data_IF_203635487341
#
_entry.id   IF_203635487341
#
_cell.length_a   1.000
_cell.length_b   1.000
_cell.length_c   1.000
_cell.angle_alpha   90.00
_cell.angle_beta   90.00
_cell.angle_gamma   90.00
#
_symmetry.space_group_name_H-M   'P 1'
#
loop_
_entity.id
_entity.type
_entity.pdbx_description
1 polymer ?
#
# COMPACT_ATOMS: atom_id res chain seq x y z
N UNK A 1 -25.11 16.84 -62.62
CA UNK A 1 -25.56 16.08 -63.55
C UNK A 1 -24.95 14.65 -63.37
N UNK A 2 -25.27 14.33 -61.99
CA UNK A 2 -27.12 13.71 -62.08
C UNK A 2 -27.54 12.34 -63.03
N UNK A 3 -27.49 11.10 -63.14
CA UNK A 3 -27.96 10.88 -61.76
C UNK A 3 -28.37 9.04 -61.94
N UNK A 4 -28.50 8.28 -61.65
CA UNK A 4 -29.26 7.06 -61.23
C UNK A 4 -28.80 5.44 -62.00
N UNK A 5 -28.64 4.51 -61.54
CA UNK A 5 -29.88 3.77 -61.36
C UNK A 5 -29.22 2.14 -60.64
N UNK A 6 -30.33 2.08 -59.87
CA UNK A 6 -30.83 0.49 -59.65
C UNK A 6 -29.60 -0.57 -59.59
N UNK A 7 -29.70 -1.25 -58.11
CA UNK A 7 -30.14 -2.36 -57.91
C UNK A 7 -30.49 -3.65 -58.13
N UNK A 8 -29.88 -4.23 -56.80
CA UNK A 8 -30.69 -5.24 -56.43
C UNK A 8 -30.30 -7.17 -57.05
N UNK A 9 -30.18 -7.60 -55.90
CA UNK A 9 -30.53 -9.49 -56.19
C UNK A 9 -29.42 -10.31 -56.49
N UNK A 10 -28.71 -11.15 -55.01
CA UNK A 10 -28.14 -12.52 -55.37
C UNK A 10 -28.92 -13.19 -53.85
N UNK A 11 -29.59 -13.94 -53.76
CA UNK A 11 -30.50 -14.58 -52.75
C UNK A 11 -28.98 -15.55 -51.76
N UNK A 12 -29.47 -16.04 -50.63
CA UNK A 12 -29.04 -16.74 -49.73
C UNK A 12 -29.23 -18.07 -50.07
N UNK A 13 -27.77 -19.19 -49.49
CA UNK A 13 -28.22 -20.30 -48.43
C UNK A 13 -26.85 -21.20 -48.96
N UNK A 14 -26.34 -21.90 -47.16
CA UNK A 14 -25.61 -23.25 -47.48
C UNK A 14 -24.55 -23.10 -46.80
N UNK A 15 -25.07 -23.92 -45.51
CA UNK A 15 -24.52 -24.45 -44.59
C UNK A 15 -23.06 -24.07 -44.18
N UNK A 16 -22.93 -24.67 -43.05
CA UNK A 16 -21.79 -24.76 -42.18
C UNK A 16 -21.11 -26.57 -42.41
N UNK A 17 -19.64 -26.50 -43.23
CA UNK A 17 -18.59 -27.50 -42.62
C UNK A 17 -17.75 -26.70 -42.31
N UNK A 18 -17.13 -27.61 -41.16
CA UNK A 18 -15.83 -27.46 -40.25
C UNK A 18 -14.74 -27.75 -41.56
N UNK A 19 -13.56 -26.74 -41.29
CA UNK A 19 -12.33 -26.57 -42.21
C UNK A 19 -11.54 -26.21 -41.10
N UNK A 20 -10.38 -26.75 -40.06
CA UNK A 20 -9.59 -26.07 -39.08
C UNK A 20 -8.90 -25.11 -39.88
N UNK A 21 -9.45 -24.23 -39.36
CA UNK A 21 -8.45 -22.56 -39.24
C UNK A 21 -7.05 -22.72 -38.80
N UNK A 22 -5.93 -23.10 -39.11
CA UNK A 22 -4.45 -23.40 -39.16
C UNK A 22 -4.29 -22.46 -38.09
N UNK A 23 -3.80 -22.52 -36.87
CA UNK A 23 -3.45 -22.18 -35.85
C UNK A 23 -1.93 -21.15 -36.28
N UNK A 24 -2.33 -19.63 -36.95
CA UNK A 24 -1.13 -19.06 -37.19
C UNK A 24 -0.60 -18.91 -35.30
N UNK A 25 0.51 -19.65 -34.97
CA UNK A 25 1.45 -19.60 -34.08
C UNK A 25 1.90 -18.47 -34.35
N UNK A 26 1.72 -17.29 -33.98
CA UNK A 26 2.59 -15.92 -33.92
C UNK A 26 3.38 -16.42 -33.05
N UNK A 27 5.27 -16.35 -34.22
CA UNK A 27 6.56 -16.33 -33.26
C UNK A 27 6.99 -15.49 -32.78
N UNK A 28 6.39 -14.86 -31.79
CA UNK A 28 6.87 -13.74 -31.08
C UNK A 28 7.54 -14.01 -29.58
N UNK A 29 7.83 -15.65 -29.36
CA UNK A 29 8.79 -16.03 -27.82
C UNK A 29 10.17 -15.96 -27.89
N UNK A 30 10.91 -15.22 -29.18
CA UNK A 30 12.43 -15.33 -28.81
C UNK A 30 13.42 -14.54 -28.64
N UNK A 31 12.53 -13.64 -28.51
CA UNK A 31 13.16 -12.17 -27.68
C UNK A 31 12.94 -11.50 -26.81
N UNK A 32 13.42 -11.93 -25.78
CA UNK A 32 13.89 -11.01 -25.01
C UNK A 32 13.66 -12.17 -22.97
N UNK A 33 13.99 -13.49 -22.78
CA UNK A 33 14.30 -13.92 -21.78
C UNK A 33 14.67 -13.14 -20.53
N UNK A 34 15.51 -11.92 -20.51
CA UNK A 34 16.05 -11.35 -19.22
C UNK A 34 14.64 -10.36 -18.95
N UNK A 35 13.25 -9.92 -19.78
CA UNK A 35 12.54 -9.02 -19.00
C UNK A 35 11.82 -9.60 -18.11
N UNK A 36 11.08 -10.63 -18.28
CA UNK A 36 10.10 -11.37 -17.99
C UNK A 36 10.55 -11.71 -15.94
N UNK A 37 11.79 -12.26 -16.37
CA UNK A 37 12.25 -12.68 -14.96
C UNK A 37 12.84 -11.21 -14.22
N UNK A 38 12.85 -10.56 -14.83
CA UNK A 38 13.48 -8.69 -13.93
C UNK A 38 12.29 -8.34 -13.59
N UNK A 39 10.93 -8.29 -14.65
CA UNK A 39 9.62 -7.62 -13.86
C UNK A 39 8.91 -8.78 -12.88
N UNK A 40 8.94 -10.06 -12.87
CA UNK A 40 8.61 -10.57 -11.78
C UNK A 40 9.47 -10.41 -10.62
N UNK A 41 10.66 -10.78 -10.17
CA UNK A 41 11.35 -10.38 -8.95
C UNK A 41 10.98 -8.91 -8.53
N UNK A 42 11.17 -8.01 -9.56
CA UNK A 42 10.84 -6.18 -8.96
C UNK A 42 9.45 -6.13 -8.47
N UNK A 43 8.23 -7.07 -9.33
CA UNK A 43 7.24 -7.08 -8.58
C UNK A 43 7.08 -7.89 -7.20
N UNK A 44 7.52 -8.94 -7.46
CA UNK A 44 7.74 -9.77 -5.60
C UNK A 44 8.25 -8.70 -4.69
N UNK A 45 9.13 -8.22 -5.10
CA UNK A 45 9.96 -7.00 -3.98
C UNK A 45 9.28 -6.51 -3.62
N UNK A 46 8.31 -5.76 -4.76
CA UNK A 46 7.15 -4.12 -4.61
C UNK A 46 5.88 -4.84 -3.49
N UNK A 47 5.72 -6.46 -3.66
CA UNK A 47 4.62 -6.48 -3.03
C UNK A 47 5.07 -7.01 -1.25
N UNK A 48 6.48 -7.18 -1.42
CA UNK A 48 7.59 -7.74 0.16
C UNK A 48 7.54 -6.20 1.02
N UNK A 49 7.76 -5.30 0.04
CA UNK A 49 7.88 -4.00 0.83
C UNK A 49 6.46 -3.04 1.55
N UNK A 50 5.52 -3.85 0.78
CA UNK A 50 3.93 -3.23 0.88
C UNK A 50 3.82 -4.12 1.82
N UNK A 51 3.33 -5.27 2.05
CA UNK A 51 3.81 -6.28 3.63
C UNK A 51 4.22 -5.85 4.68
N UNK A 52 5.22 -5.68 4.66
CA UNK A 52 5.73 -5.14 5.75
C UNK A 52 5.38 -3.40 6.05
N UNK A 53 4.95 -2.58 5.09
CA UNK A 53 4.78 -1.33 5.11
C UNK A 53 2.98 -1.78 5.89
N UNK A 54 2.54 -2.83 5.84
CA UNK A 54 1.31 -2.77 6.07
C UNK A 54 1.31 -3.42 7.51
N UNK A 55 2.20 -4.26 7.71
CA UNK A 55 2.36 -5.31 9.26
C UNK A 55 3.44 -4.21 10.22
N UNK A 56 3.73 -2.89 10.06
CA UNK A 56 4.47 -2.02 10.44
C UNK A 56 3.36 -1.34 10.73
N UNK A 57 2.22 -0.65 10.32
CA UNK A 57 1.20 0.44 10.76
C UNK A 57 0.50 -0.57 11.77
N UNK A 58 0.25 -1.69 11.15
CA UNK A 58 -0.80 -2.61 12.14
C UNK A 58 0.05 -3.02 13.95
N UNK A 59 1.51 -3.22 13.76
CA UNK A 59 1.80 -3.12 14.84
C UNK A 59 1.83 -1.90 15.92
N UNK A 60 2.25 -0.82 14.87
CA UNK A 60 1.90 0.49 15.31
C UNK A 60 0.73 1.02 16.20
N UNK A 61 -0.53 0.59 15.12
CA UNK A 61 -1.63 1.06 15.90
C UNK A 61 -2.25 0.30 17.17
N UNK A 62 -1.47 -1.36 16.88
CA UNK A 62 -2.07 -1.97 18.19
C UNK A 62 -1.65 -1.89 19.63
N UNK A 63 0.00 -1.40 18.68
CA UNK A 63 0.44 -0.92 20.70
C UNK A 63 0.40 0.48 20.93
N UNK A 64 0.01 1.49 20.22
CA UNK A 64 -0.69 2.37 20.97
C UNK A 64 -1.61 2.39 21.46
N UNK A 65 -2.62 1.46 21.03
CA UNK A 65 -4.00 1.36 21.46
C UNK A 65 -4.17 0.45 23.14
N UNK A 66 -2.52 -0.24 22.98
CA UNK A 66 -2.79 -1.23 24.26
C UNK A 66 -2.08 0.05 25.53
N UNK A 67 -1.20 0.39 24.61
CA UNK A 67 -0.46 1.60 25.68
C UNK A 67 -1.62 2.49 26.30
N UNK A 68 -2.13 2.94 25.08
CA UNK A 68 -3.62 3.61 25.56
C UNK A 68 -4.29 2.89 26.96
N UNK A 69 -4.48 1.95 26.87
CA UNK A 69 -5.38 1.32 27.51
C UNK A 69 -4.89 1.22 29.02
N UNK A 70 -3.10 0.78 29.33
CA UNK A 70 -2.38 0.40 30.02
C UNK A 70 -2.28 1.84 30.67
N UNK A 71 -2.42 3.18 30.26
CA UNK A 71 -2.06 4.39 30.81
C UNK A 71 -3.51 5.03 31.17
N UNK A 72 -4.58 4.13 31.06
CA UNK A 72 -5.73 4.57 31.47
C UNK A 72 -6.39 3.87 32.85
N UNK A 73 -5.74 2.32 32.43
CA UNK A 73 -5.81 1.99 33.82
C UNK A 73 -4.75 2.13 35.28
N UNK A 74 -3.68 2.81 34.76
CA UNK A 74 -3.04 3.39 35.40
C UNK A 74 -3.84 4.59 36.25
N UNK A 75 -4.59 5.19 35.30
CA UNK A 75 -5.12 7.10 35.77
C UNK A 75 -5.94 6.86 36.20
N UNK A 76 -7.33 6.07 36.19
CA UNK A 76 -8.35 5.52 36.63
C UNK A 76 -7.96 4.37 37.82
N UNK A 77 -6.73 3.73 38.45
CA UNK A 77 -6.46 2.93 39.48
C UNK A 77 -5.52 3.92 40.46
N UNK A 78 -5.18 3.12 41.69
CA UNK A 78 -4.49 3.68 42.65
C UNK A 78 -3.39 4.26 41.84
N UNK A 79 -2.82 5.65 41.65
CA UNK A 79 -1.79 6.05 41.06
C UNK A 79 -0.49 5.52 42.20
N UNK A 80 -0.18 4.64 42.54
CA UNK A 80 1.15 3.89 43.07
C UNK A 80 1.98 3.81 42.11
N UNK A 81 3.18 4.76 41.94
CA UNK A 81 4.21 4.53 40.60
C UNK A 81 3.85 5.65 39.76
N UNK A 82 5.05 5.19 38.98
CA UNK A 82 5.01 5.98 37.72
C UNK A 82 4.42 5.90 36.80
N UNK A 83 3.83 6.88 35.94
CA UNK A 83 2.99 6.96 34.64
C UNK A 83 3.78 5.84 33.73
N UNK A 84 2.74 4.93 33.05
CA UNK A 84 3.79 3.86 32.06
C UNK A 84 4.26 4.87 31.22
N UNK A 85 5.34 4.21 30.40
CA UNK A 85 6.40 4.72 29.56
C UNK A 85 6.65 4.06 28.73
N UNK A 86 6.64 4.22 27.17
CA UNK A 86 6.64 3.32 26.01
C UNK A 86 7.41 3.62 25.37
N UNK A 87 8.58 4.61 25.86
CA UNK A 87 10.20 4.46 25.22
C UNK A 87 10.42 2.75 25.10
N UNK A 88 11.46 2.18 24.71
CA UNK A 88 11.71 0.94 24.49
C UNK A 88 11.03 0.08 24.10
N UNK A 89 9.77 0.37 23.98
CA UNK A 89 8.63 -0.49 23.40
C UNK A 89 9.10 -0.75 21.99
N UNK A 90 8.82 -2.07 21.58
CA UNK A 90 9.14 -2.51 19.69
C UNK A 90 8.17 -1.50 18.72
N UNK A 91 7.32 -1.42 19.18
CA UNK A 91 5.74 -0.48 18.24
C UNK A 91 6.93 0.98 18.22
N UNK A 92 7.10 1.12 19.34
CA UNK A 92 6.87 2.79 19.33
C UNK A 92 8.65 3.05 18.89
N UNK A 93 9.58 2.14 19.10
CA UNK A 93 11.13 2.30 18.30
C UNK A 93 11.06 2.11 16.83
N UNK A 94 9.94 1.33 16.61
CA UNK A 94 9.85 1.18 15.06
C UNK A 94 9.40 1.87 14.67
N UNK A 95 8.81 3.40 15.05
CA UNK A 95 7.98 4.38 14.76
C UNK A 95 8.56 5.39 14.67
N UNK A 96 9.47 5.93 15.34
CA UNK A 96 10.38 6.90 15.67
C UNK A 96 11.06 7.50 14.62
N UNK A 97 11.77 6.37 13.96
CA UNK A 97 12.72 6.91 12.08
C UNK A 97 11.58 7.84 11.49
N UNK A 98 10.57 7.37 12.00
CA UNK A 98 9.23 8.00 10.85
C UNK A 98 8.58 9.10 11.44
N UNK A 99 8.73 9.58 12.61
CA UNK A 99 8.04 10.85 13.08
C UNK A 99 8.97 12.03 12.40
N UNK A 100 8.10 13.25 12.18
CA UNK A 100 8.62 14.69 11.34
C UNK A 100 9.93 15.35 12.47
N UNK A 101 10.69 15.34 11.97
CA UNK A 101 12.01 16.35 12.57
C UNK A 101 11.79 17.56 12.95
N UNK A 102 10.06 18.17 12.67
CA UNK A 102 9.98 19.57 13.25
C UNK A 102 8.96 19.30 14.09
N UNK A 103 7.78 20.44 14.09
CA UNK A 103 6.91 20.67 14.72
C UNK A 103 6.25 19.65 16.18
N UNK A 104 5.15 19.92 16.98
CA UNK A 104 5.03 18.99 17.70
C UNK A 104 5.87 17.74 18.19
N UNK A 105 5.11 16.57 17.39
CA UNK A 105 5.89 15.29 17.14
C UNK A 105 7.46 15.13 17.18
N UNK A 106 7.99 15.92 16.62
CA UNK A 106 9.78 15.70 16.69
C UNK A 106 10.00 15.79 17.84
N UNK A 107 9.65 15.93 18.80
CA UNK A 107 10.24 15.70 20.34
C UNK A 107 10.05 14.06 20.51
N UNK A 108 9.33 13.50 20.31
CA UNK A 108 9.35 12.18 20.35
C UNK A 108 10.30 11.42 20.13
N UNK A 109 10.64 11.40 19.20
CA UNK A 109 11.82 10.80 17.93
C UNK A 109 13.45 10.62 19.30
N UNK A 110 13.60 11.82 20.12
CA UNK A 110 14.08 12.01 21.28
C UNK A 110 13.95 11.84 22.59
N UNK A 111 12.92 11.83 23.05
CA UNK A 111 12.18 12.20 24.37
C UNK A 111 12.47 10.34 24.83
N UNK A 112 12.93 10.57 26.25
CA UNK A 112 13.07 9.57 27.11
C UNK A 112 11.83 9.02 27.83
N UNK A 113 11.13 9.53 27.41
CA UNK A 113 9.69 9.16 28.67
C UNK A 113 8.71 9.75 27.84
N UNK A 114 7.70 8.77 27.45
CA UNK A 114 6.64 9.30 26.28
C UNK A 114 5.30 8.28 26.89
N UNK A 115 4.50 9.22 27.80
CA UNK A 115 3.13 8.61 28.37
C UNK A 115 2.17 8.88 27.19
N UNK A 116 1.62 7.43 26.81
CA UNK A 116 0.33 7.53 26.19
C UNK A 116 -0.79 8.43 26.63
N UNK A 117 -1.06 9.16 26.87
CA UNK A 117 -1.78 10.46 27.68
C UNK A 117 -2.97 10.73 26.24
N UNK A 118 -4.10 11.37 26.40
CA UNK A 118 -5.03 11.86 25.16
C UNK A 118 -4.34 12.96 24.41
N UNK A 119 -3.70 13.82 24.56
CA UNK A 119 -2.66 14.79 23.80
C UNK A 119 -1.71 13.98 22.91
N UNK A 120 -0.94 13.24 23.37
CA UNK A 120 -0.18 11.88 23.01
C UNK A 120 -0.11 11.10 21.96
N UNK A 121 -1.21 10.46 22.50
CA UNK A 121 -2.08 9.17 21.81
C UNK A 121 -3.24 10.35 20.34
N UNK A 122 -3.61 11.26 20.50
CA UNK A 122 -3.62 11.71 19.13
C UNK A 122 -3.42 12.46 18.24
N UNK A 123 -1.55 13.02 18.30
CA UNK A 123 -0.63 13.37 17.94
C UNK A 123 -0.18 12.19 17.02
N UNK A 124 0.02 10.76 18.06
CA UNK A 124 1.06 9.74 17.24
C UNK A 124 -0.10 9.11 16.73
N UNK A 125 -1.32 9.35 16.89
CA UNK A 125 -2.24 8.60 15.73
C UNK A 125 -2.57 9.14 14.49
N UNK A 126 -2.65 10.29 14.74
CA UNK A 126 -2.29 11.46 13.17
C UNK A 126 -1.12 11.13 12.50
N UNK A 127 0.25 11.35 13.15
CA UNK A 127 1.53 11.13 12.78
C UNK A 127 1.79 9.86 11.98
N UNK A 128 1.28 8.37 12.93
CA UNK A 128 1.00 6.98 11.99
C UNK A 128 -0.10 7.14 10.80
N UNK A 129 -1.20 7.92 10.87
CA UNK A 129 -2.15 7.64 9.48
C UNK A 129 -1.29 8.52 8.46
N UNK A 130 -0.41 9.91 8.47
CA UNK A 130 0.45 10.51 7.53
C UNK A 130 1.07 9.60 7.16
N UNK A 131 1.80 8.81 7.81
CA UNK A 131 3.13 7.62 7.30
C UNK A 131 2.04 6.50 6.75
N UNK A 132 0.98 6.06 6.89
CA UNK A 132 0.00 4.97 6.44
C UNK A 132 -0.20 5.76 4.63
N UNK A 133 -0.58 6.85 5.15
CA UNK A 133 -1.06 7.80 3.58
C UNK A 133 0.14 8.11 2.43
N UNK A 134 1.55 8.37 2.99
CA UNK A 134 2.82 8.98 2.70
C UNK A 134 2.84 7.32 1.70
N UNK A 135 2.86 6.31 2.58
CA UNK A 135 3.18 5.03 1.41
C UNK A 135 2.69 4.58 0.61
N UNK A 136 0.86 5.02 1.10
CA UNK A 136 -0.02 4.38 0.29
C UNK A 136 0.23 5.17 -1.54
N UNK A 137 0.38 6.41 -0.97
CA UNK A 137 0.57 7.55 -2.06
C UNK A 137 1.85 7.02 -3.10
N UNK A 138 2.94 6.43 -2.32
CA UNK A 138 4.28 6.51 -3.16
C UNK A 138 3.81 5.16 -4.03
N UNK A 139 3.32 3.65 -2.91
CA UNK A 139 2.79 2.50 -3.50
C UNK A 139 1.88 2.63 -4.90
N UNK A 140 1.06 4.05 -4.95
CA UNK A 140 0.23 4.64 -6.10
C UNK A 140 1.37 5.02 -7.20
N UNK A 141 1.98 6.26 -6.67
CA UNK A 141 2.75 6.70 -7.85
C UNK A 141 3.68 5.78 -8.55
N UNK A 142 4.44 4.92 -7.99
CA UNK A 142 4.95 4.04 -8.88
C UNK A 142 3.94 3.11 -9.72
N UNK A 143 3.05 2.74 -9.79
CA UNK A 143 1.87 2.31 -10.66
C UNK A 143 1.91 3.15 -11.75
N UNK A 144 1.71 4.82 -11.55
CA UNK A 144 1.01 5.33 -12.55
C UNK A 144 2.40 5.88 -13.52
N UNK A 145 3.89 5.31 -13.58
CA UNK A 145 4.81 5.97 -14.40
C UNK A 145 4.65 4.55 -15.22
N UNK A 146 3.95 3.84 -15.52
CA UNK A 146 3.99 2.32 -16.64
C UNK A 146 3.03 2.40 -17.75
N UNK A 147 2.60 3.56 -18.06
CA UNK A 147 1.39 4.10 -19.37
C UNK A 147 2.75 4.93 -20.22
N UNK A 148 3.39 4.49 -20.84
CA UNK A 148 3.99 5.43 -22.01
C UNK A 148 4.17 3.80 -22.85
#
# INVERSE_FOLDING_TARGET
>A
MDMMTMGLVGTVVGASAMGIAGVARSAADNLLPGMVHGSNHKHQMNMQVHSQRCDAIRRWRSGLAEARDTYRQWACGPRSGDPPNVVGDEWFEGLRPYLPTTGEAAEFRSAHEVHCDNPTLALLSLEIGRIEQEWTEEAKGRRRRHRI
#
